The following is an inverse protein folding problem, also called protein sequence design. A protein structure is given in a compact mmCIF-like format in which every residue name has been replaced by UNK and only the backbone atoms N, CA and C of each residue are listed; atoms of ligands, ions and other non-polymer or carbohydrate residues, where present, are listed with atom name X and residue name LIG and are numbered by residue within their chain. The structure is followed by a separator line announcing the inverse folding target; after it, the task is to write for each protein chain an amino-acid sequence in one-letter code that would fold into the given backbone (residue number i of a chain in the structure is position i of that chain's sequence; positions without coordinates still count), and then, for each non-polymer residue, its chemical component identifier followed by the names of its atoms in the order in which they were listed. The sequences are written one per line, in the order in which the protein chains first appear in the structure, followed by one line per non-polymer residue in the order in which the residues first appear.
data_IF_783855320658
#
_entry.id   IF_783855320658
#
_cell.length_a   1.000
_cell.length_b   1.000
_cell.length_c   1.000
_cell.angle_alpha   90.00
_cell.angle_beta   90.00
_cell.angle_gamma   90.00
#
_symmetry.space_group_name_H-M   'P 1'
#
loop_
_entity.id
_entity.type
_entity.pdbx_description
1 polymer ?
#
# COMPACT_ATOMS: atom_id res chain seq x y z
N UNK A 1 5.82 18.65 15.62
CA UNK A 1 7.11 17.98 16.02
C UNK A 1 7.88 17.99 14.85
N UNK A 2 9.57 17.17 15.12
CA UNK A 2 9.53 17.02 13.85
C UNK A 2 10.48 15.29 13.88
N UNK A 3 9.95 15.19 13.10
CA UNK A 3 10.73 13.03 13.18
C UNK A 3 11.49 12.95 11.90
N UNK A 4 11.95 11.89 11.81
CA UNK A 4 12.80 11.11 10.49
C UNK A 4 11.50 10.81 9.70
N UNK A 5 11.31 10.69 8.56
CA UNK A 5 10.56 9.77 7.64
C UNK A 5 11.11 9.44 6.50
N UNK A 6 10.58 8.30 5.83
CA UNK A 6 10.85 7.92 4.56
C UNK A 6 9.76 8.68 3.70
N UNK A 7 10.10 9.83 2.46
CA UNK A 7 9.07 10.36 1.64
C UNK A 7 9.47 10.26 0.15
N UNK A 8 8.30 9.64 -0.34
CA UNK A 8 7.83 9.64 -1.80
C UNK A 8 8.01 11.04 -2.54
N UNK A 9 8.57 11.41 -2.78
CA UNK A 9 8.70 13.11 -3.45
C UNK A 9 7.94 13.36 -4.83
N UNK A 10 8.20 11.87 -5.44
CA UNK A 10 7.68 11.79 -7.10
C UNK A 10 7.58 10.42 -6.94
N UNK A 11 6.08 9.93 -7.89
CA UNK A 11 6.08 8.54 -8.79
C UNK A 11 7.42 8.34 -9.19
N UNK A 12 7.54 6.54 -8.83
CA UNK A 12 8.38 6.03 -9.60
C UNK A 12 9.87 7.03 -8.91
N UNK A 13 10.03 6.99 -7.99
CA UNK A 13 11.17 7.55 -7.20
C UNK A 13 11.61 7.03 -5.84
N UNK A 14 12.81 6.62 -5.47
CA UNK A 14 13.30 5.99 -4.36
C UNK A 14 12.72 6.91 -3.28
N UNK A 15 12.31 6.92 -1.87
CA UNK A 15 12.23 7.15 -1.31
C UNK A 15 13.52 7.95 0.01
N UNK A 16 12.93 9.52 0.07
CA UNK A 16 14.18 10.24 0.63
C UNK A 16 13.87 9.96 1.61
N UNK A 17 14.65 9.86 2.89
CA UNK A 17 15.06 10.10 4.30
C UNK A 17 15.24 11.33 4.71
N UNK A 18 14.12 11.75 5.03
CA UNK A 18 14.26 13.48 5.80
C UNK A 18 13.46 13.73 6.64
N UNK A 19 13.85 14.76 7.33
CA UNK A 19 13.04 15.41 8.55
C UNK A 19 11.40 16.28 8.03
N UNK A 20 10.41 15.76 9.08
CA UNK A 20 9.19 16.05 8.46
C UNK A 20 8.59 16.91 9.82
N UNK A 21 7.67 17.82 9.73
CA UNK A 21 7.38 18.47 10.29
C UNK A 21 5.61 17.87 10.75
N UNK A 22 5.54 16.54 11.96
CA UNK A 22 4.39 16.35 12.05
C UNK A 22 3.38 17.38 13.35
N UNK A 23 2.18 17.71 13.14
CA UNK A 23 0.99 18.39 13.58
C UNK A 23 0.85 17.40 14.48
N UNK A 24 -0.26 18.24 15.75
CA UNK A 24 -0.40 17.47 17.00
C UNK A 24 -1.80 17.13 16.48
N UNK A 25 -2.30 15.67 16.72
CA UNK A 25 -3.65 15.18 16.77
C UNK A 25 -4.95 16.13 16.77
N UNK A 26 -6.05 15.92 15.90
CA UNK A 26 -7.31 16.39 15.85
C UNK A 26 -8.19 15.81 16.82
N UNK A 27 -8.97 15.78 17.15
CA UNK A 27 -10.19 15.61 18.19
C UNK A 27 -10.34 13.84 17.83
N UNK A 28 -10.17 13.19 16.22
CA UNK A 28 -10.97 12.03 15.81
C UNK A 28 -8.77 11.46 15.17
N UNK A 29 -8.35 11.66 15.07
CA UNK A 29 -7.09 11.34 14.92
C UNK A 29 -6.27 10.69 16.47
N UNK A 30 -4.89 9.97 15.68
CA UNK A 30 -4.31 9.15 17.35
C UNK A 30 -3.17 9.24 16.41
N UNK A 31 -2.03 9.93 17.35
CA UNK A 31 -0.39 10.28 17.49
C UNK A 31 -0.06 8.94 17.38
N UNK A 32 0.32 7.75 16.87
CA UNK A 32 1.21 6.65 17.32
C UNK A 32 3.05 6.65 16.45
N UNK A 33 3.44 6.27 17.44
CA UNK A 33 4.62 5.92 17.13
C UNK A 33 5.06 4.37 17.07
N UNK A 34 6.04 4.75 15.80
CA UNK A 34 5.92 3.33 14.64
C UNK A 34 7.84 2.90 15.40
N UNK A 35 7.19 1.54 16.14
CA UNK A 35 8.28 0.64 16.41
C UNK A 35 9.17 0.19 15.49
N UNK A 36 8.39 0.03 14.32
CA UNK A 36 8.35 -0.80 12.94
C UNK A 36 7.84 -0.79 12.19
N UNK A 37 8.03 -1.19 10.24
CA UNK A 37 7.53 -0.92 9.32
C UNK A 37 7.92 -2.39 8.29
N UNK A 38 6.98 -2.68 7.65
CA UNK A 38 7.49 -3.34 6.72
C UNK A 38 6.86 -2.66 5.14
N UNK A 39 7.75 -2.95 4.30
CA UNK A 39 7.28 -2.06 2.81
C UNK A 39 6.36 -3.73 2.00
N UNK A 40 5.37 -3.40 1.46
CA UNK A 40 4.69 -4.05 0.81
C UNK A 40 4.61 -3.57 -1.13
N UNK A 41 4.16 -4.96 -1.78
CA UNK A 41 3.93 -4.55 -3.44
C UNK A 41 3.59 -3.25 -3.49
N UNK A 42 2.38 -2.62 -3.07
CA UNK A 42 2.62 -1.16 -3.57
C UNK A 42 3.31 -0.40 -3.25
N UNK A 43 3.64 -0.33 -2.31
CA UNK A 43 4.86 0.48 -1.82
C UNK A 43 6.23 0.61 -2.96
N UNK A 44 6.86 -0.93 -3.65
CA UNK A 44 7.31 -0.67 -4.30
C UNK A 44 7.17 -0.78 -6.11
N UNK A 45 5.51 -0.68 -5.99
CA UNK A 45 4.82 0.00 -7.66
C UNK A 45 5.20 1.13 -7.78
N UNK A 46 5.05 2.32 -6.39
CA UNK A 46 4.75 3.45 -6.45
C UNK A 46 6.35 4.06 -6.50
N UNK A 47 7.48 3.05 -6.67
CA UNK A 47 8.89 3.25 -6.64
C UNK A 47 9.15 2.81 -8.13
N UNK A 48 8.34 2.49 -8.52
CA UNK A 48 8.54 1.89 -10.15
C UNK A 48 9.44 0.63 -10.09
N UNK A 49 9.91 -0.07 -8.95
CA UNK A 49 10.23 -1.39 -9.28
C UNK A 49 9.44 -2.91 -9.52
N UNK A 50 8.26 -2.83 -9.12
CA UNK A 50 7.11 -3.46 -9.02
C UNK A 50 5.77 -3.12 -9.95
N UNK A 51 5.90 -3.88 -11.37
CA UNK A 51 4.59 -4.30 -12.24
C UNK A 51 3.37 -4.74 -11.39
N UNK A 52 3.06 -4.17 -10.45
CA UNK A 52 1.53 -4.52 -10.01
C UNK A 52 0.42 -4.78 -10.47
N UNK A 53 -0.12 -3.93 -11.76
CA UNK A 53 -0.56 -4.29 -12.50
C UNK A 53 -0.75 -5.37 -13.61
N UNK A 54 0.43 -5.76 -13.58
CA UNK A 54 0.16 -7.31 -14.36
C UNK A 54 0.19 -8.45 -13.27
N UNK A 55 -0.56 -8.30 -12.13
CA UNK A 55 -0.35 -9.38 -11.02
C UNK A 55 -2.17 -9.47 -10.11
N UNK A 56 -2.34 -8.19 -10.32
CA UNK A 56 -3.57 -7.98 -10.71
C UNK A 56 -4.58 -8.50 -10.60
N UNK A 57 -6.16 -9.35 -10.43
CA UNK A 57 -7.18 -9.97 -11.26
C UNK A 57 -8.09 -8.57 -10.60
N UNK A 58 -8.81 -7.93 -11.71
CA UNK A 58 -9.96 -7.33 -11.03
C UNK A 58 -11.27 -7.94 -11.44
N UNK A 59 -12.71 -8.55 -10.38
CA UNK A 59 -13.68 -8.89 -10.19
C UNK A 59 -14.71 -7.77 -9.71
N UNK A 60 -15.42 -8.10 -10.34
CA UNK A 60 -17.05 -7.74 -9.44
C UNK A 60 -17.23 -8.24 -7.90
N UNK A 61 -17.69 -7.66 -7.20
CA UNK A 61 -18.22 -7.85 -5.51
C UNK A 61 -18.83 -8.58 -5.56
N UNK A 62 -19.85 -9.10 -6.73
CA UNK A 62 -20.63 -9.96 -6.24
C UNK A 62 -20.29 -11.22 -6.59
N UNK A 63 -18.87 -11.41 -7.45
CA UNK A 63 -18.16 -12.80 -8.03
C UNK A 63 -17.21 -12.85 -6.75
N UNK A 64 -17.32 -12.02 -5.42
CA UNK A 64 -16.22 -12.20 -4.03
C UNK A 64 -15.81 -14.19 -4.17
N UNK A 65 -16.55 -15.30 -3.91
CA UNK A 65 -16.69 -16.36 -3.47
C UNK A 65 -15.82 -17.02 -4.14
N UNK A 66 -16.28 -17.02 -6.06
CA UNK A 66 -15.27 -17.67 -6.84
C UNK A 66 -14.24 -17.16 -7.14
N UNK A 67 -13.72 -16.37 -6.37
CA UNK A 67 -12.61 -15.38 -7.00
C UNK A 67 -11.58 -15.79 -6.06
N UNK A 68 -12.51 -15.81 -4.40
CA UNK A 68 -11.26 -16.19 -3.02
C UNK A 68 -11.28 -18.22 -3.41
N UNK A 69 -12.08 -18.20 -4.35
CA UNK A 69 -11.70 -20.13 -4.35
C UNK A 69 -10.54 -20.54 -5.87
N UNK A 70 -10.61 -19.15 -6.63
CA UNK A 70 -9.51 -18.82 -7.97
C UNK A 70 -8.08 -18.64 -7.27
N UNK A 71 -8.38 -17.99 -5.79
CA UNK A 71 -7.24 -17.63 -5.28
C UNK A 71 -6.35 -18.58 -4.56
N UNK A 72 -7.53 -19.94 -4.07
CA UNK A 72 -7.31 -20.96 -3.31
C UNK A 72 -6.58 -21.86 -3.80
N UNK A 73 -6.52 -21.99 -5.44
CA UNK A 73 -6.09 -22.43 -6.39
C UNK A 73 -4.90 -22.24 -6.96
N UNK A 74 -4.32 -20.73 -6.70
CA UNK A 74 -3.13 -20.52 -7.10
C UNK A 74 -3.63 -19.95 -8.70
N UNK A 75 -4.49 -19.64 -9.14
CA UNK A 75 -5.15 -18.96 -10.12
C UNK A 75 -4.84 -17.34 -10.14
N UNK A 76 -5.12 -16.92 -9.23
CA UNK A 76 -5.26 -15.13 -8.83
C UNK A 76 -4.37 -15.50 -7.37
N UNK A 77 -3.62 -14.28 -7.99
CA UNK A 77 -2.38 -14.18 -6.52
C UNK A 77 -3.13 -12.76 -6.19
N UNK A 78 -3.15 -11.90 -6.60
CA UNK A 78 -4.27 -10.48 -5.58
C UNK A 78 -5.66 -10.09 -6.76
N UNK A 79 -6.54 -9.74 -6.10
CA UNK A 79 -7.60 -9.86 -6.06
C UNK A 79 -8.18 -8.33 -5.95
N UNK A 80 -8.39 -7.18 -7.01
CA UNK A 80 -9.36 -6.24 -6.81
C UNK A 80 -10.75 -6.28 -6.91
N UNK A 81 -11.61 -6.01 -5.73
CA UNK A 81 -12.81 -6.24 -6.43
C UNK A 81 -13.42 -4.89 -6.52
N UNK A 82 -14.06 -4.36 -7.39
CA UNK A 82 -15.22 -3.76 -7.90
C UNK A 82 -16.42 -3.43 -7.50
N UNK A 83 -17.05 -2.42 -7.23
CA UNK A 83 -18.35 -2.23 -6.80
C UNK A 83 -19.08 -2.86 -7.85
#
# INVERSE_FOLDING_TARGET
MHIPAAVAQEVSTPFALTEVELKDPTPNEVMVQLTGVGICQPDLHDRGEFSLDKLLTTTPLDQINDTLAAQHRGKVLEAVLTP
#
